data_IF_244413272691
#
_entry.id   IF_244413272691
#
_cell.length_a   1.000
_cell.length_b   1.000
_cell.length_c   1.000
_cell.angle_alpha   90.00
_cell.angle_beta   90.00
_cell.angle_gamma   90.00
#
_symmetry.space_group_name_H-M   'P 1'
#
loop_
_entity.id
_entity.type
_entity.pdbx_description
1 polymer ?
#
# COMPACT_ATOMS: atom_id res chain seq x y z
N UNK A 1 28.49 17.14 -9.72
CA UNK A 1 27.52 18.04 -10.09
C UNK A 1 26.41 17.97 -11.22
N UNK A 2 26.71 16.72 -11.77
CA UNK A 2 25.54 16.34 -12.40
C UNK A 2 24.12 16.25 -11.59
N UNK A 3 24.58 14.98 -10.53
CA UNK A 3 23.99 14.38 -9.55
C UNK A 3 22.63 15.43 -9.22
N UNK A 4 23.72 16.58 -8.53
CA UNK A 4 22.47 17.65 -7.66
C UNK A 4 22.00 18.46 -8.82
N UNK A 5 22.63 18.82 -9.71
CA UNK A 5 21.07 19.40 -11.32
C UNK A 5 20.06 18.49 -11.57
N UNK A 6 20.47 17.51 -11.36
CA UNK A 6 19.02 15.93 -11.88
C UNK A 6 18.56 16.06 -10.74
N UNK A 7 18.73 16.25 -9.80
CA UNK A 7 17.88 16.40 -8.08
C UNK A 7 17.08 17.81 -8.52
N UNK A 8 17.82 18.72 -9.09
CA UNK A 8 16.84 19.88 -8.39
C UNK A 8 16.41 19.86 -9.83
N UNK A 9 16.40 19.66 -11.07
CA UNK A 9 15.51 19.31 -12.00
C UNK A 9 13.91 18.44 -11.54
N UNK A 10 14.49 17.50 -11.05
CA UNK A 10 13.38 16.69 -10.75
C UNK A 10 12.31 17.32 -9.63
N UNK A 11 12.90 17.98 -8.75
CA UNK A 11 11.99 18.32 -7.51
C UNK A 11 11.19 19.98 -8.26
N UNK A 12 11.83 20.89 -8.89
CA UNK A 12 11.25 21.58 -9.86
C UNK A 12 10.27 21.20 -10.63
N UNK A 13 10.33 19.80 -11.12
CA UNK A 13 8.92 19.33 -11.94
C UNK A 13 8.28 18.63 -10.92
N UNK A 14 8.63 18.63 -9.86
CA UNK A 14 7.42 18.27 -8.79
C UNK A 14 6.71 19.16 -7.97
N UNK A 15 7.40 20.25 -7.99
CA UNK A 15 6.63 21.74 -7.30
C UNK A 15 5.71 22.47 -8.34
N UNK A 16 6.12 22.51 -9.85
CA UNK A 16 5.50 23.08 -10.98
C UNK A 16 4.26 22.28 -11.03
N UNK A 17 4.02 20.80 -11.10
CA UNK A 17 3.38 20.19 -10.85
C UNK A 17 1.63 20.18 -10.13
N UNK A 18 2.62 20.26 -8.84
CA UNK A 18 1.96 21.05 -7.60
C UNK A 18 1.20 21.96 -7.68
N UNK A 19 2.10 23.10 -8.05
CA UNK A 19 1.59 24.42 -8.26
C UNK A 19 0.42 24.41 -9.34
N UNK A 20 0.44 23.91 -10.21
CA UNK A 20 -0.67 23.81 -11.74
C UNK A 20 -1.49 22.75 -11.29
N UNK A 21 -1.56 21.85 -10.42
CA UNK A 21 -2.80 20.89 -9.78
C UNK A 21 -3.54 22.04 -9.00
N UNK A 22 -2.86 22.89 -8.23
CA UNK A 22 -3.56 24.09 -7.29
C UNK A 22 -4.19 24.89 -8.25
N UNK A 23 -3.66 25.22 -9.18
CA UNK A 23 -4.07 26.18 -9.83
C UNK A 23 -5.33 25.82 -10.63
N UNK A 24 -5.31 24.82 -11.03
CA UNK A 24 -6.36 24.15 -11.86
C UNK A 24 -7.60 23.93 -10.53
N UNK A 25 -7.42 23.00 -9.81
CA UNK A 25 -8.19 23.01 -8.98
C UNK A 25 -8.96 23.72 -8.04
N UNK A 26 -8.22 24.65 -8.44
CA UNK A 26 -8.70 25.76 -7.65
C UNK A 26 -8.99 25.99 -5.67
N UNK A 27 -8.42 24.64 -5.46
CA UNK A 27 -8.47 24.58 -3.88
C UNK A 27 -7.53 23.19 -3.33
N UNK A 28 -6.48 23.29 -2.57
CA UNK A 28 -6.34 21.98 -2.10
C UNK A 28 -7.01 20.89 -0.96
N UNK A 29 -7.31 20.13 -1.74
CA UNK A 29 -7.72 19.10 -0.99
C UNK A 29 -6.71 17.49 -0.19
N UNK A 30 -6.41 17.91 0.44
CA UNK A 30 -5.51 16.42 1.01
C UNK A 30 -5.89 14.89 1.07
N UNK A 31 -7.21 14.91 0.75
CA UNK A 31 -7.64 13.77 0.08
C UNK A 31 -7.31 13.12 -1.11
N UNK A 32 -6.73 14.14 -2.00
CA UNK A 32 -6.73 13.87 -3.75
C UNK A 32 -5.67 12.92 -3.44
N UNK A 33 -5.50 11.57 -4.06
CA UNK A 33 -4.18 10.58 -4.12
C UNK A 33 -2.83 11.52 -4.28
N UNK A 34 -3.09 12.31 -5.38
CA UNK A 34 -2.02 13.30 -6.16
C UNK A 34 -1.50 13.79 -5.49
N UNK A 35 -1.44 14.40 -4.19
CA UNK A 35 -0.57 15.19 -2.95
C UNK A 35 0.52 13.89 -2.32
N UNK A 36 -0.46 13.22 -1.96
CA UNK A 36 0.28 11.44 -1.04
C UNK A 36 1.27 10.89 -2.30
N UNK A 37 0.94 10.96 -3.51
CA UNK A 37 1.62 10.20 -4.53
C UNK A 37 2.86 10.56 -4.51
N UNK A 38 2.54 12.05 -4.78
CA UNK A 38 3.88 13.34 -5.16
C UNK A 38 4.59 13.87 -4.13
N UNK A 39 3.91 13.71 -3.24
CA UNK A 39 4.93 13.78 -1.33
C UNK A 39 6.00 12.45 -1.30
N UNK A 40 5.27 11.49 -1.96
CA UNK A 40 6.05 10.01 -1.65
C UNK A 40 6.92 9.90 -2.57
N UNK A 41 6.55 10.83 -3.64
CA UNK A 41 7.92 10.45 -4.94
C UNK A 41 9.04 11.45 -4.43
N UNK A 42 8.71 12.83 -3.80
CA UNK A 42 9.38 13.84 -3.42
C UNK A 42 10.32 13.25 -2.49
N UNK A 43 10.12 12.60 -1.25
CA UNK A 43 10.74 11.66 -0.70
C UNK A 43 12.07 10.76 -0.74
N UNK A 44 11.41 9.82 -1.81
CA UNK A 44 12.28 8.73 -2.61
C UNK A 44 13.16 9.61 -3.14
N UNK A 45 12.22 10.02 -4.87
CA UNK A 45 13.47 11.27 -5.63
C UNK A 45 14.45 11.48 -5.48
N UNK A 46 14.33 12.70 -4.52
CA UNK A 46 14.66 13.91 -3.98
C UNK A 46 15.72 13.99 -3.41
N UNK A 47 14.77 13.79 -1.98
CA UNK A 47 15.26 14.08 -0.24
C UNK A 47 16.06 13.00 0.15
N UNK A 48 15.37 11.72 -0.39
CA UNK A 48 16.50 10.84 -0.04
C UNK A 48 17.97 10.84 -0.44
N UNK A 49 18.13 10.79 -2.46
CA UNK A 49 19.01 10.91 -2.75
C UNK A 49 19.93 12.14 -2.38
N UNK A 50 19.48 13.02 -2.16
CA UNK A 50 20.60 14.47 -1.47
C UNK A 50 20.82 13.85 -0.57
N UNK A 51 20.24 13.30 0.60
CA UNK A 51 21.28 13.03 2.06
C UNK A 51 21.97 11.70 1.71
N UNK A 52 22.11 11.27 0.46
CA UNK A 52 23.25 10.18 0.29
C UNK A 52 24.46 11.07 -0.53
N UNK A 53 23.58 12.13 -0.96
CA UNK A 53 25.37 12.92 -1.53
C UNK A 53 25.64 13.90 -0.32
N UNK A 54 25.02 14.31 0.48
CA UNK A 54 25.47 15.20 1.59
C UNK A 54 25.99 14.47 2.30
N UNK A 55 25.89 13.34 2.63
CA UNK A 55 27.18 11.89 3.41
C UNK A 55 28.06 11.66 2.98
N UNK A 56 28.07 11.83 1.49
CA UNK A 56 29.37 11.63 0.83
C UNK A 56 28.95 9.80 0.06
N UNK A 57 27.50 8.85 0.67
CA UNK A 57 27.39 7.62 0.17
C UNK A 57 27.12 7.64 -1.31
N UNK A 58 27.91 6.54 -2.18
CA UNK A 58 27.69 6.80 -3.31
C UNK A 58 27.54 4.98 -3.37
N UNK A 59 27.94 4.13 -2.87
CA UNK A 59 27.34 2.73 -2.94
C UNK A 59 26.47 1.88 -1.98
N UNK A 60 25.76 0.91 -2.35
CA UNK A 60 24.95 0.42 -1.72
C UNK A 60 25.43 -0.88 -1.19
N UNK A 61 25.99 -1.75 -0.46
CA UNK A 61 26.84 -3.06 -0.49
C UNK A 61 27.36 -3.30 -1.52
N UNK A 62 28.21 -2.32 -1.42
CA UNK A 62 29.36 -2.31 -2.46
C UNK A 62 29.37 -2.58 -4.23
N UNK A 63 27.75 -1.84 -4.80
CA UNK A 63 27.61 -1.77 -5.40
C UNK A 63 27.83 0.20 -5.81
N UNK A 64 28.37 0.39 -6.62
CA UNK A 64 28.09 1.78 -6.90
C UNK A 64 26.67 2.08 -7.50
N UNK A 65 25.91 2.97 -6.82
CA UNK A 65 24.48 3.10 -7.06
C UNK A 65 24.64 4.75 -7.91
N UNK A 66 24.97 5.30 -7.26
CA UNK A 66 24.90 7.12 -7.40
C UNK A 66 25.56 7.29 -9.29
N UNK A 67 26.14 6.58 -9.71
CA UNK A 67 26.23 6.79 -11.37
C UNK A 67 25.30 6.75 -12.16
N UNK A 68 24.53 5.75 -11.37
CA UNK A 68 23.04 5.34 -11.87
C UNK A 68 22.13 6.48 -11.99
N UNK A 69 22.06 7.58 -10.87
CA UNK A 69 21.11 8.45 -10.66
C UNK A 69 20.51 9.44 -11.89
N UNK A 70 21.39 9.97 -12.99
CA UNK A 70 20.79 10.70 -14.14
C UNK A 70 19.93 9.68 -14.84
N UNK A 71 20.23 8.36 -15.05
CA UNK A 71 19.55 7.76 -15.72
C UNK A 71 18.10 7.41 -15.39
N UNK A 72 18.10 7.22 -13.85
CA UNK A 72 17.49 6.35 -13.26
C UNK A 72 16.22 7.75 -12.74
N UNK A 73 16.71 9.37 -12.86
CA UNK A 73 15.60 10.67 -12.22
C UNK A 73 15.03 10.56 -14.29
N UNK A 74 15.99 10.22 -15.45
CA UNK A 74 15.34 10.03 -16.32
C UNK A 74 13.67 9.89 -16.77
N UNK A 75 14.33 8.51 -16.12
CA UNK A 75 12.94 7.43 -16.12
C UNK A 75 11.92 7.72 -15.35
N UNK A 76 12.46 8.06 -14.09
CA UNK A 76 11.10 8.81 -13.19
C UNK A 76 10.82 9.69 -13.99
N UNK A 77 11.23 10.93 -14.12
CA UNK A 77 10.76 11.89 -14.84
C UNK A 77 9.68 11.63 -15.88
N UNK A 78 10.23 10.65 -16.93
CA UNK A 78 9.00 10.28 -18.27
C UNK A 78 7.69 9.56 -17.25
N UNK A 79 8.20 8.71 -16.14
CA UNK A 79 7.15 7.78 -15.85
C UNK A 79 5.99 8.53 -14.82
N UNK A 80 6.34 9.67 -14.09
CA UNK A 80 5.91 11.01 -13.54
C UNK A 80 5.05 11.98 -14.58
N UNK A 81 5.62 11.93 -15.46
CA UNK A 81 4.80 13.07 -16.77
C UNK A 81 3.96 12.20 -16.83
N UNK A 82 4.12 10.61 -17.17
CA UNK A 82 2.86 9.89 -17.95
C UNK A 82 1.98 9.63 -16.67
N UNK A 83 2.30 10.04 -15.37
CA UNK A 83 1.49 9.63 -14.48
C UNK A 83 0.24 10.65 -14.10
N UNK A 84 0.90 12.17 -14.66
CA UNK A 84 -0.10 13.65 -14.28
C UNK A 84 -1.06 13.11 -15.81
N UNK A 85 -0.48 12.90 -16.88
CA UNK A 85 -0.81 12.84 -18.12
C UNK A 85 -2.50 11.88 -17.90
N UNK A 86 -2.38 10.50 -17.21
CA UNK A 86 -3.39 9.77 -16.57
C UNK A 86 -4.28 10.31 -16.53
N UNK A 87 -3.95 11.12 -15.23
CA UNK A 87 -4.54 11.71 -14.25
C UNK A 87 -5.73 13.01 -15.32
N UNK A 88 -4.77 13.92 -15.59
CA UNK A 88 -5.53 14.77 -16.68
C UNK A 88 -6.54 14.05 -17.66
N UNK A 89 -6.55 13.17 -18.31
CA UNK A 89 -7.22 12.31 -19.32
C UNK A 89 -8.52 11.89 -18.88
N UNK A 90 -8.65 11.37 -17.58
CA UNK A 90 -9.28 11.16 -16.77
C UNK A 90 -10.89 12.38 -16.66
N UNK A 91 -11.44 12.34 -17.72
CA UNK A 91 -12.87 12.95 -17.24
C UNK A 91 -13.49 13.71 -15.76
N UNK A 92 -13.14 15.10 -15.72
CA UNK A 92 -14.09 15.36 -14.36
C UNK A 92 -15.50 15.40 -15.03
N UNK A 93 -16.46 13.90 -14.79
CA UNK A 93 -17.61 14.20 -15.73
C UNK A 93 -18.45 15.22 -14.53
N UNK A 94 -19.18 16.21 -14.73
CA UNK A 94 -19.95 16.83 -13.54
C UNK A 94 -21.05 16.96 -13.47
N UNK A 95 -21.51 15.37 -13.73
CA UNK A 95 -22.71 15.31 -12.82
C UNK A 95 -23.02 15.20 -11.28
N UNK A 96 -23.64 16.26 -10.56
CA UNK A 96 -23.29 16.34 -9.41
C UNK A 96 -24.20 14.87 -8.93
N UNK A 97 -24.13 14.16 -8.31
CA UNK A 97 -24.61 12.99 -7.46
C UNK A 97 -25.71 13.74 -6.68
N UNK A 98 -27.18 13.32 -6.77
CA UNK A 98 -27.73 14.50 -5.74
C UNK A 98 -27.09 13.48 -4.29
N UNK A 99 -27.04 14.07 -3.14
CA UNK A 99 -26.35 13.89 -1.92
C UNK A 99 -27.31 13.03 -1.38
N UNK A 100 -27.96 11.70 -1.90
CA UNK A 100 -28.66 11.15 -0.84
C UNK A 100 -27.68 9.76 -0.70
N UNK A 101 -27.06 9.93 0.36
CA UNK A 101 -26.51 8.90 0.93
C UNK A 101 -27.81 7.86 0.70
N UNK A 102 -27.90 6.67 0.17
CA UNK A 102 -28.85 6.15 -0.36
C UNK A 102 -29.49 5.11 0.93
N UNK A 103 -30.14 5.40 1.85
CA UNK A 103 -30.93 5.44 3.21
C UNK A 103 -31.42 3.65 2.31
N UNK A 104 -29.84 2.93 2.55
CA UNK A 104 -29.95 1.56 2.72
C UNK A 104 -30.91 0.78 3.18
N UNK A 105 -32.07 -0.18 2.56
CA UNK A 105 -32.44 -0.95 3.57
C UNK A 105 -32.03 -1.61 4.55
N UNK A 106 -33.01 -1.76 5.84
CA UNK A 106 -32.94 -2.17 7.18
C UNK A 106 -32.00 -3.81 6.68
N UNK A 107 -33.01 -4.29 5.93
CA UNK A 107 -32.50 -5.73 5.32
C UNK A 107 -31.28 -5.61 4.81
N UNK A 108 -30.17 -4.59 3.87
CA UNK A 108 -29.38 -4.68 3.23
C UNK A 108 -28.36 -4.48 4.34
N UNK A 109 -28.73 -3.59 5.43
CA UNK A 109 -27.71 -3.21 6.31
C UNK A 109 -27.42 -4.32 7.38
N UNK A 110 -28.47 -4.93 7.88
CA UNK A 110 -28.07 -6.52 8.61
C UNK A 110 -27.68 -7.55 7.68
N UNK A 111 -27.97 -7.35 6.12
CA UNK A 111 -27.15 -8.74 5.60
C UNK A 111 -25.32 -7.84 5.45
N UNK A 112 -25.18 -7.13 5.28
CA UNK A 112 -23.36 -6.25 5.10
C UNK A 112 -22.64 -6.10 6.47
N UNK A 113 -23.85 -6.33 7.66
CA UNK A 113 -22.94 -6.48 9.26
C UNK A 113 -23.08 -7.51 9.30
N UNK A 114 -23.93 -8.75 9.31
CA UNK A 114 -23.79 -10.33 9.23
C UNK A 114 -22.20 -10.77 8.08
N UNK A 115 -22.35 -10.40 6.36
CA UNK A 115 -21.24 -10.54 5.92
C UNK A 115 -20.02 -9.73 6.52
N UNK A 116 -19.49 -8.57 7.14
CA UNK A 116 -18.40 -8.20 7.55
C UNK A 116 -18.14 -9.23 8.42
N UNK A 117 -19.12 -9.32 9.75
CA UNK A 117 -18.48 -10.39 10.66
C UNK A 117 -17.90 -11.96 10.37
N UNK A 118 -18.80 -12.41 9.13
CA UNK A 118 -18.70 -13.81 9.12
C UNK A 118 -17.16 -13.35 8.03
N UNK A 119 -16.81 -12.39 7.62
CA UNK A 119 -15.43 -12.07 6.71
C UNK A 119 -14.32 -12.18 8.11
N UNK A 120 -14.66 -10.72 8.60
CA UNK A 120 -13.24 -11.17 9.90
C UNK A 120 -13.52 -11.77 10.54
N UNK A 121 -14.36 -12.91 10.90
CA UNK A 121 -14.09 -14.45 11.16
C UNK A 121 -13.15 -15.10 11.03
N UNK A 122 -13.82 -15.46 9.36
CA UNK A 122 -13.01 -16.42 8.77
C UNK A 122 -11.59 -15.73 8.16
N UNK A 123 -11.48 -14.49 8.38
CA UNK A 123 -10.07 -13.81 8.15
C UNK A 123 -9.16 -14.08 8.69
N UNK A 124 -9.48 -13.82 10.16
CA UNK A 124 -8.85 -14.36 11.77
C UNK A 124 -8.79 -15.04 11.57
N UNK A 125 -9.47 -16.42 11.41
CA UNK A 125 -9.23 -18.14 11.63
C UNK A 125 -7.77 -18.60 10.75
N UNK A 126 -8.23 -18.08 9.25
CA UNK A 126 -6.94 -17.89 8.28
C UNK A 126 -5.86 -17.98 8.79
N UNK A 127 -5.83 -16.87 9.11
CA UNK A 127 -4.46 -16.11 9.23
C UNK A 127 -3.68 -16.33 10.67
N UNK A 128 -4.57 -16.36 11.56
CA UNK A 128 -4.14 -17.07 12.85
C UNK A 128 -3.77 -18.56 12.69
N UNK A 129 -4.57 -19.78 12.40
CA UNK A 129 -3.85 -20.93 12.00
C UNK A 129 -3.07 -21.34 10.88
N UNK A 130 -2.76 -20.61 10.13
CA UNK A 130 -1.12 -19.95 9.33
C UNK A 130 0.05 -19.92 10.54
N UNK A 131 -0.30 -18.80 11.25
CA UNK A 131 0.93 -18.14 11.71
C UNK A 131 1.50 -19.25 13.12
N UNK A 132 -0.05 -19.88 14.07
CA UNK A 132 0.17 -21.18 15.09
C UNK A 132 1.07 -22.16 14.20
N UNK A 133 0.80 -22.03 13.01
CA UNK A 133 1.39 -23.84 11.84
C UNK A 133 3.05 -23.36 11.99
N UNK A 134 3.40 -21.99 11.61
CA UNK A 134 5.06 -21.51 11.50
C UNK A 134 5.72 -21.48 12.73
N UNK A 135 5.08 -21.66 14.19
CA UNK A 135 5.56 -21.80 15.19
C UNK A 135 4.76 -20.45 16.62
N UNK A 136 4.09 -19.48 16.05
CA UNK A 136 3.81 -18.59 16.41
C UNK A 136 2.40 -18.59 17.21
N UNK A 137 2.92 -18.08 18.67
CA UNK A 137 1.62 -17.77 19.36
C UNK A 137 0.91 -16.54 19.53
N UNK A 138 -0.87 -16.77 19.97
CA UNK A 138 -1.08 -15.45 20.41
C UNK A 138 -0.96 -14.58 21.01
N UNK A 139 -0.22 -15.00 21.96
CA UNK A 139 0.15 -13.94 23.26
C UNK A 139 1.28 -13.43 23.09
N UNK A 140 2.56 -14.53 22.29
CA UNK A 140 3.61 -13.58 21.31
C UNK A 140 3.41 -12.43 20.81
N UNK A 141 1.67 -12.67 19.89
CA UNK A 141 1.41 -11.60 18.74
C UNK A 141 0.65 -10.76 19.24
N UNK A 142 0.39 -10.66 20.51
CA UNK A 142 -0.50 -9.62 21.10
C UNK A 142 0.56 -8.77 21.91
N UNK A 143 1.97 -9.79 22.33
CA UNK A 143 2.60 -9.12 23.19
C UNK A 143 4.17 -8.47 22.49
N UNK A 144 4.11 -8.31 21.64
CA UNK A 144 5.18 -8.22 20.40
C UNK A 144 6.81 -8.81 20.98
N UNK A 145 6.11 -10.13 21.23
CA UNK A 145 7.35 -11.08 21.52
C UNK A 145 7.70 -10.97 23.35
N UNK A 146 7.10 -10.45 23.65
CA UNK A 146 7.68 -10.12 25.09
C UNK A 146 7.12 -11.15 26.27
N UNK A 147 5.95 -12.06 26.15
CA UNK A 147 5.65 -13.12 26.80
C UNK A 147 5.65 -14.47 25.50
N UNK A 148 5.86 -15.26 25.80
CA UNK A 148 5.74 -16.66 25.11
C UNK A 148 7.50 -16.96 24.73
N UNK A 149 8.83 -16.62 24.86
CA UNK A 149 9.90 -17.37 24.43
C UNK A 149 11.10 -16.39 25.54
N UNK A 150 11.61 -17.65 26.06
CA UNK A 150 12.42 -18.47 26.69
C UNK A 150 14.11 -18.47 25.58
N UNK A 151 13.38 -19.29 24.70
CA UNK A 151 13.92 -19.56 23.70
C UNK A 151 13.29 -18.98 22.36
N UNK A 152 14.56 -18.58 21.23
CA UNK A 152 14.33 -18.61 19.92
C UNK A 152 12.82 -18.96 19.59
N UNK A 153 12.20 -18.28 18.43
CA UNK A 153 11.35 -19.79 17.91
C UNK A 153 11.92 -19.91 16.76
N UNK A 154 11.94 -21.30 16.37
CA UNK A 154 11.99 -22.38 15.00
C UNK A 154 10.80 -21.63 14.46
N UNK A 155 11.22 -21.63 13.27
CA UNK A 155 10.02 -21.30 12.32
C UNK A 155 9.78 -22.19 11.40
N UNK A 156 9.11 -22.86 11.11
CA UNK A 156 8.22 -23.79 10.24
C UNK A 156 7.82 -23.64 8.89
N UNK A 157 8.63 -24.05 7.77
CA UNK A 157 8.40 -23.53 6.41
C UNK A 157 6.90 -24.60 6.44
N UNK A 158 5.37 -23.67 5.70
CA UNK A 158 4.05 -24.52 5.54
C UNK A 158 3.77 -24.25 3.80
N UNK A 159 3.89 -25.07 3.71
CA UNK A 159 2.75 -25.20 2.31
C UNK A 159 1.19 -23.94 2.51
N UNK A 160 1.06 -23.86 3.76
CA UNK A 160 -0.18 -23.17 3.46
C UNK A 160 0.24 -21.49 3.44
N UNK A 161 1.24 -20.84 3.05
CA UNK A 161 1.41 -19.69 2.94
C UNK A 161 0.37 -18.53 2.70
N UNK A 162 -0.97 -19.28 1.60
CA UNK A 162 -1.91 -18.16 1.24
C UNK A 162 -3.12 -17.76 2.39
N UNK A 163 -3.15 -18.76 3.53
CA UNK A 163 -3.88 -18.54 4.53
C UNK A 163 -3.61 -17.21 5.42
N UNK A 164 -2.22 -17.00 5.24
CA UNK A 164 -1.44 -15.81 5.49
C UNK A 164 -2.11 -14.43 4.72
N UNK A 165 -2.62 -14.92 3.20
CA UNK A 165 -3.55 -13.35 2.84
C UNK A 165 -4.54 -12.83 2.97
N UNK A 166 -5.30 -13.55 4.07
CA UNK A 166 -6.75 -13.44 4.25
C UNK A 166 -6.35 -12.55 5.47
N UNK A 167 -5.22 -12.26 6.36
CA UNK A 167 -5.36 -11.18 6.98
C UNK A 167 -5.84 -9.71 6.42
N UNK A 168 -5.57 -9.78 5.09
CA UNK A 168 -5.84 -8.29 4.05
C UNK A 168 -7.32 -7.99 4.32
N UNK A 169 -8.21 -9.27 4.24
CA UNK A 169 -9.20 -8.95 4.03
C UNK A 169 -9.84 -8.43 5.36
N UNK A 170 -9.12 -8.84 6.38
CA UNK A 170 -10.02 -8.21 7.60
C UNK A 170 -10.26 -6.39 7.96
N UNK A 171 -9.11 -6.07 7.48
CA UNK A 171 -9.65 -4.68 7.07
C UNK A 171 -10.84 -4.30 6.54
N UNK A 172 -11.59 -4.51 5.25
CA UNK A 172 -12.31 -3.81 4.68
C UNK A 172 -13.80 -4.79 5.43
N UNK A 173 -13.54 -6.06 6.12
CA UNK A 173 -14.28 -6.71 7.04
C UNK A 173 -14.91 -5.39 8.14
N UNK A 174 -14.00 -5.13 8.96
CA UNK A 174 -13.80 -4.29 9.98
C UNK A 174 -13.95 -2.92 9.77
N UNK A 175 -13.80 -2.30 8.52
CA UNK A 175 -14.02 -0.80 7.94
C UNK A 175 -15.60 -1.23 7.97
N UNK A 176 -16.55 -1.88 7.37
CA UNK A 176 -17.31 -2.56 7.20
C UNK A 176 -18.46 -2.29 8.32
N UNK A 177 -17.89 -3.10 9.49
CA UNK A 177 -18.58 -2.72 10.92
C UNK A 177 -18.63 -0.92 11.59
N UNK A 178 -17.34 -1.05 11.08
CA UNK A 178 -17.27 0.93 11.53
C UNK A 178 -18.12 1.57 11.18
N UNK A 179 -18.52 1.40 9.69
CA UNK A 179 -19.22 2.51 9.11
C UNK A 179 -20.90 2.09 8.72
N UNK A 180 -20.97 0.87 9.39
CA UNK A 180 -22.41 -0.01 9.15
C UNK A 180 -22.97 0.41 11.00
N UNK A 181 -22.10 0.11 11.85
CA UNK A 181 -22.68 0.15 13.25
C UNK A 181 -22.61 1.03 13.83
N UNK A 182 -24.23 1.32 14.04
CA UNK A 182 -23.98 2.89 15.54
C UNK A 182 -23.80 2.69 16.63
N UNK A 183 -24.10 1.56 17.27
CA UNK A 183 -24.17 0.72 18.52
C UNK A 183 -22.82 -0.32 18.78
N UNK A 184 -22.51 -0.33 20.25
CA UNK A 184 -21.03 -0.78 20.31
C UNK A 184 -20.10 -0.83 19.55
N UNK A 185 -19.59 1.10 19.31
CA UNK A 185 -18.54 0.96 19.08
C UNK A 185 -17.06 0.78 19.16
N UNK A 186 -17.42 0.25 20.46
CA UNK A 186 -15.92 -0.17 21.62
C UNK A 186 -15.24 -1.30 20.86
N UNK A 187 -16.33 -2.70 20.53
CA UNK A 187 -16.00 -3.58 20.21
C UNK A 187 -15.04 -3.06 19.15
N UNK A 188 -15.76 -2.47 17.74
CA UNK A 188 -15.09 -2.57 16.32
C UNK A 188 -13.76 -1.69 16.46
N UNK A 189 -13.71 -0.50 17.84
CA UNK A 189 -12.09 -0.40 17.82
C UNK A 189 -11.22 -0.95 18.67
N UNK A 190 -11.63 -2.28 19.71
CA UNK A 190 -11.00 -2.94 19.72
C UNK A 190 -10.46 -4.22 18.32
N UNK A 191 -11.41 -4.20 17.91
CA UNK A 191 -11.08 -5.28 16.87
C UNK A 191 -9.91 -4.74 15.70
N UNK A 192 -10.40 -3.50 15.16
CA UNK A 192 -9.19 -2.46 14.66
C UNK A 192 -7.53 -2.63 15.74
N UNK A 193 -7.72 -2.34 17.29
CA UNK A 193 -6.62 -2.29 17.63
C UNK A 193 -6.06 -3.98 17.41
N UNK A 194 -6.16 -5.04 17.33
CA UNK A 194 -6.26 -6.40 17.14
C UNK A 194 -5.48 -6.63 16.14
N UNK A 195 -6.05 -6.39 15.04
CA UNK A 195 -5.75 -6.33 13.77
C UNK A 195 -4.49 -5.80 13.31
N UNK A 196 -4.22 -4.11 14.30
CA UNK A 196 -2.86 -3.72 13.82
C UNK A 196 -2.22 -4.59 14.24
N UNK A 197 -2.15 -4.59 15.84
CA UNK A 197 -1.45 -5.72 16.90
C UNK A 197 -0.07 -7.21 16.08
N UNK A 198 -1.68 -7.43 15.49
CA UNK A 198 -1.28 -9.26 14.41
C UNK A 198 -0.72 -8.17 13.12
N UNK A 199 -0.95 -7.57 12.56
CA UNK A 199 -0.13 -7.05 11.60
C UNK A 199 1.15 -6.78 11.97
N UNK A 200 1.81 -6.06 13.17
CA UNK A 200 3.14 -5.26 13.42
C UNK A 200 3.80 -6.82 13.70
N UNK A 201 2.87 -7.23 14.47
CA UNK A 201 3.97 -8.35 15.15
C UNK A 201 4.54 -9.80 14.08
N UNK A 202 3.30 -10.05 12.89
CA UNK A 202 3.30 -10.52 11.85
C UNK A 202 4.43 -9.95 10.94
N UNK A 203 4.64 -8.85 11.47
CA UNK A 203 6.24 -8.03 9.93
C UNK A 203 5.35 -7.12 8.72
N UNK A 204 4.10 -7.58 9.11
CA UNK A 204 3.05 -7.05 8.01
C UNK A 204 2.77 -5.63 8.06
N UNK A 205 3.67 -4.56 7.90
CA UNK A 205 4.14 -3.66 8.71
C UNK A 205 2.52 -2.39 7.89
N UNK A 206 2.76 -2.80 6.59
CA UNK A 206 1.73 -1.70 5.37
C UNK A 206 0.57 -2.44 5.68
N UNK A 207 -0.26 -3.24 6.09
CA UNK A 207 -1.30 -3.72 6.29
C UNK A 207 -1.68 -3.05 8.07
N UNK A 208 -0.57 -2.74 8.63
CA UNK A 208 -0.82 -2.28 10.14
C UNK A 208 -1.46 -0.82 9.74
N UNK A 209 -0.43 0.10 8.79
CA UNK A 209 -0.72 1.66 8.18
C UNK A 209 -2.00 1.27 7.71
N UNK A 210 -2.54 0.55 7.02
CA UNK A 210 -3.71 0.51 6.39
C UNK A 210 -4.63 0.28 7.24
N UNK A 211 -4.81 -0.05 8.40
CA UNK A 211 -5.96 0.03 9.65
C UNK A 211 -6.05 0.93 10.02
N UNK A 212 -4.90 1.39 10.27
CA UNK A 212 -4.66 2.33 11.32
C UNK A 212 -5.45 3.71 10.18
N UNK A 213 -4.69 4.00 9.17
CA UNK A 213 -5.37 5.20 8.30
C UNK A 213 -6.75 4.93 7.46
N UNK A 214 -7.21 3.70 7.57
CA UNK A 214 -8.49 3.78 6.85
C UNK A 214 -9.86 4.22 7.50
N UNK A 215 -10.13 4.10 8.99
CA UNK A 215 -10.93 4.52 9.42
C UNK A 215 -11.09 6.21 9.70
N UNK A 216 -9.82 6.58 9.64
CA UNK A 216 -9.54 8.32 10.09
C UNK A 216 -10.02 8.91 8.44
N UNK A 217 -9.31 8.21 7.26
CA UNK A 217 -9.74 8.64 6.02
C UNK A 217 -11.08 8.62 6.23
N UNK A 218 -11.87 7.36 6.25
CA UNK A 218 -12.67 7.34 5.81
C UNK A 218 -14.35 7.83 6.95
N UNK A 219 -13.77 8.50 7.69
CA UNK A 219 -14.17 9.46 8.80
C UNK A 219 -14.65 10.53 8.02
N UNK A 220 -13.25 10.91 7.78
CA UNK A 220 -13.28 12.83 7.03
C UNK A 220 -13.95 12.83 5.31
N UNK A 221 -13.97 11.61 4.96
CA UNK A 221 -14.71 11.27 3.72
C UNK A 221 -16.34 11.03 3.68
N UNK A 222 -16.66 10.47 4.41
CA UNK A 222 -18.25 10.23 5.10
C UNK A 222 -18.89 11.21 5.22
N UNK A 223 -18.22 12.70 6.78
CA UNK A 223 -18.36 13.55 6.93
C UNK A 223 -18.52 14.97 5.82
N UNK A 224 -17.86 14.44 5.04
CA UNK A 224 -17.44 15.59 3.72
C UNK A 224 -16.70 16.79 4.52
N UNK A 225 -16.11 16.45 5.68
CA UNK A 225 -15.20 17.22 6.47
C UNK A 225 -13.63 17.38 5.97
N UNK A 226 -12.81 18.02 6.18
CA UNK A 226 -11.37 17.86 6.08
C UNK A 226 -10.46 17.94 7.13
N UNK A 227 -9.31 17.77 7.06
CA UNK A 227 -8.30 17.16 8.27
C UNK A 227 -8.21 18.62 8.18
N UNK A 228 -7.72 19.52 9.79
CA UNK A 228 -7.08 20.73 10.00
C UNK A 228 -5.19 20.09 9.37
N UNK A 229 -4.52 21.32 9.10
CA UNK A 229 -3.07 21.05 9.06
C UNK A 229 -2.14 20.65 10.32
N UNK A 230 -2.91 20.96 11.35
CA UNK A 230 -2.84 20.46 12.60
C UNK A 230 -2.63 19.04 12.67
N UNK A 231 -3.88 18.40 12.36
CA UNK A 231 -4.12 16.72 12.21
C UNK A 231 -3.23 16.19 11.69
N UNK A 232 -3.20 16.59 10.26
CA UNK A 232 -2.82 16.24 9.36
C UNK A 232 -0.83 16.11 9.68
N UNK A 233 -0.32 16.88 10.66
CA UNK A 233 0.93 17.24 10.86
C UNK A 233 1.09 16.31 12.45
N UNK A 234 0.31 16.06 13.06
CA UNK A 234 -0.03 14.70 14.02
C UNK A 234 -0.17 13.77 13.58
N UNK A 235 -0.51 13.24 12.52
CA UNK A 235 -1.04 12.00 12.23
C UNK A 235 0.21 11.69 11.17
N UNK A 236 1.22 12.38 10.90
CA UNK A 236 2.26 12.43 9.63
C UNK A 236 3.22 11.80 11.09
N UNK A 237 3.16 12.77 12.28
CA UNK A 237 4.09 12.50 13.56
C UNK A 237 3.92 11.26 14.20
N UNK A 238 2.97 11.10 14.29
CA UNK A 238 2.59 9.37 14.92
C UNK A 238 3.41 8.27 14.08
N UNK A 239 3.21 8.65 12.48
CA UNK A 239 3.37 7.41 11.46
C UNK A 239 4.95 7.52 11.78
N UNK A 240 5.79 8.49 11.81
CA UNK A 240 7.12 8.70 11.49
C UNK A 240 7.66 8.02 12.96
N UNK A 241 7.07 8.10 14.42
CA UNK A 241 7.37 7.65 15.25
C UNK A 241 7.52 5.75 14.94
N UNK A 242 6.22 5.66 14.87
CA UNK A 242 5.47 4.26 14.83
C UNK A 242 6.51 3.80 13.70
N UNK A 243 6.84 3.96 12.64
CA UNK A 243 7.28 3.19 11.42
C UNK A 243 8.91 3.01 11.90
N UNK A 244 9.32 4.00 12.34
CA UNK A 244 10.91 4.32 13.22
C UNK A 244 10.78 3.05 14.39
N UNK A 245 10.45 3.42 15.18
CA UNK A 245 9.81 1.95 16.75
C UNK A 245 10.16 1.13 16.04
N UNK A 246 8.99 0.46 15.00
CA UNK A 246 9.03 -0.62 14.55
C UNK A 246 10.30 -0.89 13.63
N UNK A 247 10.67 -0.23 12.99
CA UNK A 247 11.73 -0.29 12.33
C UNK A 247 12.93 -0.90 13.18
N UNK A 248 13.30 -0.17 14.11
CA UNK A 248 14.48 -0.55 14.96
C UNK A 248 14.36 -2.02 15.94
N UNK A 249 12.88 -2.07 16.18
CA UNK A 249 12.60 -3.57 17.04
C UNK A 249 12.31 -4.87 16.10
N UNK A 250 12.12 -4.61 14.56
CA UNK A 250 11.75 -5.54 13.74
C UNK A 250 12.08 -6.54 13.69
N UNK A 251 13.62 -6.93 13.68
CA UNK A 251 14.19 -8.52 14.14
C UNK A 251 14.09 -8.76 15.64
N UNK A 252 14.11 -8.22 16.54
CA UNK A 252 13.31 -8.67 17.93
C UNK A 252 12.13 -8.99 17.86
N UNK A 253 11.08 -8.60 17.08
CA UNK A 253 9.92 -8.36 16.81
C UNK A 253 9.49 -9.85 16.38
N UNK A 254 10.07 -10.22 15.37
CA UNK A 254 10.35 -11.50 14.87
C UNK A 254 11.23 -12.60 15.51
N UNK A 255 12.14 -12.43 16.16
CA UNK A 255 12.98 -13.57 16.98
C UNK A 255 12.20 -13.41 18.18
N UNK A 256 10.94 -12.97 19.08
CA UNK A 256 10.66 -13.14 19.74
C UNK A 256 11.36 -12.88 20.77
N UNK A 257 12.76 -11.54 20.70
CA UNK A 257 13.51 -11.25 21.74
C UNK A 257 12.88 -10.34 22.88
N UNK A 258 13.40 -10.11 23.67
CA UNK A 258 12.98 -8.85 24.58
C UNK A 258 13.52 -7.46 23.51
N UNK A 259 12.77 -6.29 24.44
CA UNK A 259 13.25 -4.85 23.31
C UNK A 259 13.71 -4.16 24.16
N UNK A 260 14.99 -3.67 23.56
CA UNK A 260 15.78 -2.95 24.73
C UNK A 260 15.61 -1.63 24.18
N UNK A 261 14.79 -0.63 24.67
CA UNK A 261 14.31 0.72 24.53
C UNK A 261 15.76 1.81 24.82
N UNK A 262 16.95 0.77 25.17
CA UNK A 262 17.90 2.13 25.65
C UNK A 262 18.34 2.49 24.28
N UNK A 263 18.27 1.35 23.19
CA UNK A 263 19.05 1.86 21.57
C UNK A 263 17.91 2.65 21.11
N UNK A 264 16.89 3.24 21.61
CA UNK A 264 16.17 4.70 20.68
C UNK A 264 16.62 5.71 21.38
N UNK A 265 17.64 6.16 19.99
CA UNK A 265 17.96 7.74 20.17
C UNK A 265 17.44 7.87 18.35
N UNK A 266 18.00 9.34 18.69
CA UNK A 266 17.66 10.14 17.21
C UNK A 266 17.56 9.47 16.00
N UNK A 267 19.56 9.07 16.13
CA UNK A 267 20.06 8.91 15.41
C UNK A 267 19.68 7.39 14.58
N UNK A 268 19.04 6.28 15.08
CA UNK A 268 18.83 5.25 15.19
C UNK A 268 17.11 5.41 14.49
N UNK A 269 16.26 6.29 14.84
CA UNK A 269 15.44 6.86 14.30
C UNK A 269 15.69 7.26 13.07
N UNK A 270 16.11 8.15 13.02
CA UNK A 270 16.88 8.61 11.23
C UNK A 270 16.69 7.72 10.71
N UNK A 271 17.87 6.14 11.09
CA UNK A 271 18.50 4.98 10.12
C UNK A 271 17.39 4.24 9.93
N UNK A 272 16.55 4.35 10.31
CA UNK A 272 15.25 3.12 10.71
C UNK A 272 14.50 4.21 9.67
N UNK A 273 14.07 5.49 9.61
CA UNK A 273 13.50 6.34 8.67
C UNK A 273 14.02 5.93 7.21
N UNK A 274 15.13 6.13 7.21
CA UNK A 274 15.82 6.18 5.78
C UNK A 274 15.73 5.00 4.93
N UNK A 275 16.17 3.91 6.02
CA UNK A 275 15.97 2.56 5.42
C UNK A 275 14.65 2.16 4.94
N UNK A 276 13.58 2.84 4.77
CA UNK A 276 12.24 2.99 4.27
C UNK A 276 12.16 3.82 2.74
N UNK A 277 12.54 4.73 2.95
CA UNK A 277 12.51 6.26 2.07
C UNK A 277 13.81 5.93 1.02
N UNK A 278 15.11 5.06 1.33
CA UNK A 278 16.33 5.13 0.61
C UNK A 278 15.76 4.20 -0.71
N UNK A 279 14.15 3.35 -0.87
CA UNK A 279 13.96 2.37 -2.00
C UNK A 279 14.25 3.17 -3.56
N UNK A 280 15.07 4.05 -3.78
CA UNK A 280 15.24 4.61 -4.91
C UNK A 280 16.88 3.83 -5.75
N UNK A 281 17.78 3.54 -4.38
CA UNK A 281 18.99 2.76 -4.84
C UNK A 281 18.53 1.63 -5.41
N UNK A 282 18.01 0.72 -5.12
CA UNK A 282 17.67 -0.49 -5.78
C UNK A 282 16.90 0.37 -7.35
N UNK A 283 16.36 1.02 -7.47
CA UNK A 283 16.14 1.33 -8.65
C UNK A 283 16.64 2.05 -9.27
N UNK A 284 17.45 3.20 -9.05
CA UNK A 284 18.55 3.37 -9.92
C UNK A 284 19.45 2.40 -10.35
N UNK A 285 19.60 1.12 -9.51
CA UNK A 285 20.64 0.38 -9.77
C UNK A 285 19.93 -0.92 -10.96
N UNK A 286 18.94 -0.99 -10.95
CA UNK A 286 17.99 -1.20 -11.75
C UNK A 286 17.75 -0.97 -13.57
N UNK A 287 17.68 0.09 -12.86
CA UNK A 287 18.04 0.92 -14.54
C UNK A 287 19.12 1.12 -14.82
N UNK A 288 20.49 0.99 -14.41
CA UNK A 288 21.83 0.43 -14.74
C UNK A 288 22.06 -0.70 -15.39
N UNK A 289 21.65 -1.99 -14.64
CA UNK A 289 21.39 -3.59 -14.79
C UNK A 289 20.55 -3.89 -16.06
N UNK A 290 19.73 -3.17 -16.63
CA UNK A 290 18.74 -3.43 -17.02
C UNK A 290 18.81 -2.49 -18.62
N UNK A 291 18.56 -3.09 -20.01
CA UNK A 291 19.02 -4.63 -20.24
C UNK A 291 20.11 -5.42 -20.02
N UNK A 292 21.07 -4.43 -19.68
CA UNK A 292 22.59 -4.96 -20.21
C UNK A 292 23.30 -5.73 -20.09
N UNK A 293 23.15 -6.70 -18.38
CA UNK A 293 23.15 -7.34 -17.82
C UNK A 293 22.10 -8.56 -17.41
N UNK A 294 20.98 -7.74 -16.52
CA UNK A 294 19.51 -8.68 -17.00
C UNK A 294 18.82 -8.10 -17.85
N UNK A 295 18.05 -9.55 -18.60
CA UNK A 295 17.05 -8.93 -19.49
C UNK A 295 15.47 -8.18 -18.89
N UNK A 296 14.48 -7.66 -19.81
CA UNK A 296 13.18 -7.47 -19.43
C UNK A 296 12.70 -8.80 -18.55
N UNK A 297 11.93 -8.45 -18.24
CA UNK A 297 11.09 -9.79 -17.40
C UNK A 297 10.03 -10.02 -18.57
N UNK A 298 9.41 -9.32 -19.66
CA UNK A 298 8.58 -9.51 -20.78
C UNK A 298 7.21 -10.01 -19.99
N UNK A 299 6.84 -9.14 -19.05
CA UNK A 299 5.16 -9.71 -18.45
C UNK A 299 5.29 -10.77 -17.86
N UNK A 300 6.51 -11.64 -17.78
CA UNK A 300 6.35 -13.04 -16.80
C UNK A 300 5.67 -12.69 -15.55
N UNK A 301 5.90 -11.22 -14.86
CA UNK A 301 5.48 -10.91 -13.86
C UNK A 301 4.46 -11.13 -13.86
N UNK A 302 3.14 -10.59 -14.50
CA UNK A 302 1.90 -10.59 -14.92
C UNK A 302 1.45 -12.38 -14.98
N UNK A 303 2.17 -12.83 -15.42
CA UNK A 303 1.60 -14.32 -15.91
C UNK A 303 1.56 -15.14 -13.89
N UNK A 304 2.52 -14.59 -13.51
CA UNK A 304 2.98 -14.70 -11.98
C UNK A 304 1.59 -14.22 -11.22
N UNK A 305 0.72 -13.74 -11.81
CA UNK A 305 -0.70 -13.18 -10.94
C UNK A 305 -1.69 -14.44 -10.61
N UNK A 306 -1.76 -15.16 -11.91
CA UNK A 306 -2.45 -16.48 -12.00
C UNK A 306 -1.81 -17.32 -10.97
N UNK A 307 -0.64 -17.52 -11.65
CA UNK A 307 -0.04 -19.03 -10.84
C UNK A 307 0.20 -19.03 -9.81
N UNK A 308 0.25 -17.47 -8.64
CA UNK A 308 0.44 -17.22 -7.15
C UNK A 308 -0.29 -18.06 -6.92
N UNK A 309 -2.01 -17.70 -6.82
CA UNK A 309 -3.23 -18.52 -6.37
C UNK A 309 -3.49 -19.92 -6.54
N UNK A 310 -2.04 -20.76 -7.31
CA UNK A 310 -2.19 -22.12 -7.00
C UNK A 310 -1.39 -22.37 -5.64
N UNK A 311 -1.84 -23.31 -4.82
CA UNK A 311 -0.88 -23.48 -3.67
C UNK A 311 0.30 -24.79 -4.18
N UNK A 312 1.21 -24.53 -3.78
CA UNK A 312 2.03 -25.85 -3.61
C UNK A 312 1.27 -27.45 -3.56
N UNK A 313 0.47 -27.39 -2.49
CA UNK A 313 -0.68 -28.77 -2.33
C UNK A 313 -0.81 -29.20 -3.57
N UNK A 314 -1.13 -28.45 -4.67
CA UNK A 314 -1.81 -28.78 -6.02
C UNK A 314 -0.72 -28.87 -7.04
N UNK A 315 0.35 -28.00 -6.89
CA UNK A 315 1.56 -28.01 -7.66
C UNK A 315 2.53 -27.64 -7.20
N UNK A 316 3.28 -29.14 -7.08
CA UNK A 316 4.59 -29.24 -6.29
C UNK A 316 6.01 -28.35 -6.65
N UNK A 317 5.80 -28.36 -7.75
CA UNK A 317 6.96 -28.29 -8.96
C UNK A 317 6.72 -26.59 -9.85
N UNK A 318 5.66 -26.14 -9.01
CA UNK A 318 5.39 -24.69 -9.84
C UNK A 318 6.43 -23.95 -9.64
N UNK A 319 7.19 -23.16 -10.86
CA UNK A 319 8.49 -22.43 -11.27
C UNK A 319 8.38 -21.71 -10.07
N UNK A 320 9.45 -21.73 -8.81
CA UNK A 320 9.17 -20.56 -8.03
C UNK A 320 10.11 -19.30 -8.91
N UNK A 321 10.42 -19.67 -10.30
CA UNK A 321 11.28 -18.45 -10.57
C UNK A 321 10.18 -17.46 -11.24
N UNK A 322 9.65 -18.07 -11.75
CA UNK A 322 8.56 -17.04 -12.85
C UNK A 322 8.40 -15.56 -12.17
N UNK A 323 8.84 -15.41 -10.69
CA UNK A 323 8.52 -14.41 -10.12
C UNK A 323 9.65 -13.90 -9.30
N UNK A 324 10.83 -13.98 -9.47
CA UNK A 324 11.85 -13.33 -9.29
C UNK A 324 11.58 -11.85 -9.37
N UNK A 325 11.54 -11.55 -8.22
CA UNK A 325 11.49 -9.53 -8.20
C UNK A 325 12.94 -9.28 -8.91
N UNK A 326 12.85 -7.36 -9.47
CA UNK A 326 13.86 -7.33 -9.95
C UNK A 326 14.91 -7.06 -9.12
N UNK A 327 14.62 -7.23 -7.73
CA UNK A 327 15.67 -7.48 -6.63
C UNK A 327 16.51 -8.74 -6.50
N UNK A 328 15.67 -9.47 -6.32
CA UNK A 328 16.20 -11.07 -6.38
C UNK A 328 17.05 -11.29 -8.17
N UNK A 329 16.89 -10.35 -8.70
CA UNK A 329 17.49 -10.67 -9.90
C UNK A 329 18.53 -10.21 -9.62
N UNK A 330 19.09 -8.70 -9.12
CA UNK A 330 19.65 -7.99 -9.34
C UNK A 330 20.66 -8.32 -7.90
N UNK A 331 20.31 -8.74 -6.62
CA UNK A 331 21.08 -9.24 -5.64
C UNK A 331 20.78 -10.15 -4.97
N UNK A 332 20.26 -11.60 -5.70
CA UNK A 332 20.27 -12.99 -5.41
C UNK A 332 19.24 -13.34 -4.37
N UNK A 333 19.07 -14.44 -3.91
CA UNK A 333 17.82 -14.48 -2.80
C UNK A 333 18.44 -14.18 -1.38
N UNK A 334 19.20 -13.85 -1.54
CA UNK A 334 20.04 -13.72 0.77
C UNK A 334 19.55 -12.27 0.97
N UNK A 335 18.99 -11.60 -0.29
CA UNK A 335 18.72 -10.15 0.23
C UNK A 335 17.63 -9.67 0.10
N UNK A 336 16.51 -10.73 -0.11
CA UNK A 336 15.46 -10.76 -0.12
C UNK A 336 14.64 -9.65 0.41
N UNK A 337 14.82 -8.83 1.27
CA UNK A 337 14.37 -7.82 2.21
C UNK A 337 14.16 -6.07 1.62
N UNK A 338 14.96 -6.02 0.72
CA UNK A 338 14.86 -4.52 -0.11
C UNK A 338 13.48 -3.99 -1.15
N UNK A 339 13.35 -3.52 -0.86
CA UNK A 339 12.44 -2.97 -1.80
C UNK A 339 12.71 -1.50 -2.58
N UNK A 340 11.72 -1.77 -3.77
CA UNK A 340 11.39 -1.08 -4.53
C UNK A 340 10.65 0.06 -5.01
N UNK A 341 10.39 0.97 -5.47
CA UNK A 341 9.31 1.76 -5.64
C UNK A 341 8.64 1.16 -7.02
N UNK A 342 7.15 1.57 -6.94
CA UNK A 342 6.34 1.04 -8.22
C UNK A 342 7.19 1.17 -9.49
N UNK A 343 7.61 2.33 -9.84
CA UNK A 343 8.18 2.59 -11.00
C UNK A 343 9.23 1.46 -11.88
N UNK A 344 9.94 0.95 -10.78
CA UNK A 344 11.07 0.01 -11.30
C UNK A 344 10.87 -1.47 -11.42
N UNK A 345 9.39 -1.43 -11.23
CA UNK A 345 8.49 -2.66 -11.15
C UNK A 345 7.93 -2.98 -13.13
N UNK A 346 7.57 -1.43 -13.17
CA UNK A 346 7.16 -1.30 -14.56
C UNK A 346 8.04 -1.17 -15.79
N UNK A 347 9.04 -0.81 -15.02
CA UNK A 347 10.84 -0.45 -15.67
C UNK A 347 11.04 -2.10 -16.00
N UNK A 348 10.77 -3.23 -14.73
CA UNK A 348 11.62 -4.36 -15.13
C UNK A 348 10.99 -5.19 -16.32
N UNK A 349 9.48 -4.86 -16.28
CA UNK A 349 8.80 -5.51 -17.27
C UNK A 349 8.46 -5.42 -18.70
N UNK A 350 8.96 -3.94 -19.25
CA UNK A 350 8.72 -3.58 -20.39
C UNK A 350 9.90 -2.51 -20.39
N UNK A 351 10.68 -1.95 -19.46
CA UNK A 351 11.32 -1.16 -19.78
C UNK A 351 10.69 0.52 -20.04
N UNK A 352 11.06 1.51 -20.69
CA UNK A 352 10.26 2.86 -20.31
C UNK A 352 9.26 2.72 -21.11
N UNK A 353 8.67 1.96 -22.33
CA UNK A 353 7.73 1.84 -22.79
C UNK A 353 6.47 0.99 -21.27
N UNK A 354 6.97 0.36 -20.65
CA UNK A 354 6.15 -0.68 -19.37
C UNK A 354 6.00 0.95 -18.25
N UNK A 355 7.13 1.90 -18.25
CA UNK A 355 6.81 2.68 -17.24
C UNK A 355 6.34 3.90 -17.80
N UNK A 356 6.05 4.21 -19.19
CA UNK A 356 4.72 5.16 -19.49
C UNK A 356 3.69 4.69 -19.57
N UNK A 357 3.27 3.57 -19.80
CA UNK A 357 1.97 3.19 -19.90
C UNK A 357 1.68 2.38 -17.80
N UNK A 358 2.21 1.82 -17.54
CA UNK A 358 1.52 1.53 -16.61
C UNK A 358 1.51 2.39 -15.51
N UNK A 359 2.21 3.81 -15.83
CA UNK A 359 2.02 5.24 -14.78
C UNK A 359 0.85 5.85 -15.07
N UNK A 360 0.77 5.82 -17.06
CA UNK A 360 -0.71 6.43 -17.15
C UNK A 360 -1.77 5.99 -16.56
N UNK A 361 -2.08 4.27 -17.00
CA UNK A 361 -3.04 3.57 -16.55
C UNK A 361 -3.40 4.16 -14.73
N UNK A 362 -1.99 4.05 -14.31
CA UNK A 362 -2.17 3.96 -12.63
C UNK A 362 -2.39 6.03 -11.99
N UNK A 363 -2.57 7.10 -13.13
CA UNK A 363 -2.78 8.05 -12.95
C UNK A 363 -4.34 8.20 -13.60
N UNK A 364 -4.78 7.78 -14.19
CA UNK A 364 -6.02 7.68 -14.40
C UNK A 364 -6.93 6.84 -13.72
N UNK A 365 -6.26 5.41 -12.48
CA UNK A 365 -7.29 4.78 -12.20
C UNK A 365 -7.52 5.65 -11.00
N UNK A 366 -6.37 6.20 -9.87
CA UNK A 366 -5.95 7.24 -8.49
C UNK A 366 -7.28 8.25 -9.39
N UNK A 367 -7.12 8.81 -10.47
CA UNK A 367 -7.94 10.04 -10.29
C UNK A 367 -9.46 9.69 -10.67
N UNK A 368 -9.57 8.94 -11.00
CA UNK A 368 -10.99 8.20 -11.64
C UNK A 368 -11.88 7.20 -9.55
N UNK A 369 -11.03 7.44 -9.10
CA UNK A 369 -11.44 6.66 -7.44
C UNK A 369 -11.89 8.08 -7.08
N UNK A 370 -11.02 8.61 -7.07
CA UNK A 370 -11.04 10.49 -6.48
C UNK A 370 -12.56 10.83 -7.06
N UNK A 371 -12.52 10.71 -8.46
CA UNK A 371 -13.39 11.61 -8.72
C UNK A 371 -14.91 10.48 -8.33
N UNK A 372 -14.45 9.54 -8.67
CA UNK A 372 -15.62 8.52 -8.27
C UNK A 372 -16.50 8.56 -6.43
N UNK A 373 -15.35 9.10 -5.58
CA UNK A 373 -15.43 9.73 -3.92
C UNK A 373 -16.70 10.73 -4.23
N UNK A 374 -16.06 11.95 -4.89
CA UNK A 374 -15.96 12.79 -4.49
C UNK A 374 -17.82 13.02 -4.99
N UNK A 375 -18.19 12.19 -5.67
CA UNK A 375 -19.41 12.26 -6.49
C UNK A 375 -20.57 11.38 -5.37
N UNK A 376 -19.91 10.07 -4.80
CA UNK A 376 -21.33 9.87 -4.39
C UNK A 376 -21.24 9.61 -2.87
N UNK A 377 -23.14 9.40 -2.63
CA UNK A 377 -23.49 9.01 -1.40
C UNK A 377 -23.41 7.81 -0.92
N UNK A 378 -22.80 6.52 -1.98
CA UNK A 378 -22.74 5.42 -1.74
C UNK A 378 -21.36 5.19 -0.58
N UNK A 379 -21.62 5.09 0.16
CA UNK A 379 -21.09 4.44 1.47
C UNK A 379 -20.14 3.03 1.36
N UNK A 380 -20.25 2.29 0.39
CA UNK A 380 -18.92 0.97 -0.20
C UNK A 380 -18.16 2.18 -0.90
N UNK A 381 -18.30 2.76 -1.52
CA UNK A 381 -17.31 3.59 -2.67
C UNK A 381 -16.39 4.35 -1.63
N UNK A 382 -17.15 5.03 -0.65
CA UNK A 382 -16.62 6.04 0.05
C UNK A 382 -15.12 4.74 0.88
N UNK A 383 -15.95 3.64 1.16
CA UNK A 383 -15.14 2.62 2.29
C UNK A 383 -13.73 2.22 1.13
N UNK A 384 -14.15 2.10 -0.07
CA UNK A 384 -13.17 1.38 -0.76
C UNK A 384 -11.59 2.48 -1.42
N UNK A 385 -12.23 4.08 -1.40
CA UNK A 385 -11.55 4.97 -1.16
C UNK A 385 -10.81 5.10 -0.36
N UNK A 386 -11.37 5.04 0.62
CA UNK A 386 -10.81 5.29 2.16
C UNK A 386 -9.16 4.07 2.17
N UNK A 387 -9.78 2.47 2.07
CA UNK A 387 -8.63 1.93 1.80
C UNK A 387 -7.88 2.18 0.43
N UNK A 388 -8.55 2.37 -0.28
CA UNK A 388 -7.47 2.87 -1.34
C UNK A 388 -6.06 4.02 -1.29
N UNK A 389 -6.44 4.77 -0.76
CA UNK A 389 -5.94 6.05 -0.11
C UNK A 389 -4.74 5.90 0.51
N UNK A 390 -5.03 4.82 2.12
CA UNK A 390 -4.25 4.29 2.72
C UNK A 390 -3.16 3.29 1.93
N UNK A 391 -3.52 2.60 0.85
CA UNK A 391 -2.68 1.30 0.37
C UNK A 391 -1.81 2.43 -0.60
N UNK A 392 -1.87 3.00 -1.35
CA UNK A 392 -1.40 4.30 -1.81
C UNK A 392 -0.13 3.79 -1.48
N UNK A 393 0.32 4.02 -0.19
CA UNK A 393 1.90 4.18 0.60
C UNK A 393 2.63 2.84 -0.17
N UNK A 394 2.07 1.68 0.29
CA UNK A 394 2.97 0.11 -0.30
C UNK A 394 2.46 0.12 -1.61
N UNK A 395 1.45 0.90 -2.32
CA UNK A 395 1.44 0.60 -3.66
C UNK A 395 2.81 1.37 -4.21
N UNK A 396 3.08 2.41 -3.85
CA UNK A 396 4.36 3.32 -4.27
C UNK A 396 5.87 2.87 -4.10
N UNK A 397 6.07 2.68 -2.57
CA UNK A 397 6.68 2.40 -1.92
C UNK A 397 7.45 0.78 -2.31
N UNK A 398 6.94 0.12 -3.06
CA UNK A 398 7.03 -1.28 -2.60
C UNK A 398 6.67 -1.59 -4.47
N UNK A 399 7.71 -1.97 -5.39
CA UNK A 399 7.59 -2.78 -6.95
C UNK A 399 7.31 -4.36 -6.48
N UNK A 400 5.85 -4.83 -6.88
CA UNK A 400 5.67 -6.21 -7.18
C UNK A 400 4.66 -6.50 -7.72
N UNK A 401 4.35 -6.89 -8.66
CA UNK A 401 2.82 -7.06 -9.36
C UNK A 401 1.74 -8.28 -8.78
N UNK A 402 3.33 -9.29 -8.58
CA UNK A 402 2.03 -10.68 -7.86
C UNK A 402 1.40 -9.71 -6.83
N UNK A 403 2.72 -9.36 -5.72
CA UNK A 403 2.07 -8.81 -4.41
C UNK A 403 1.45 -7.78 -4.34
N UNK A 404 1.07 -7.00 -5.54
CA UNK A 404 -0.16 -6.30 -5.92
C UNK A 404 -1.60 -7.04 -5.93
N UNK A 405 -1.61 -7.53 -6.82
CA UNK A 405 -2.61 -8.66 -7.34
C UNK A 405 -3.09 -9.47 -5.79
N UNK A 406 -1.93 -9.93 -5.23
CA UNK A 406 -2.68 -10.13 -3.93
C UNK A 406 -3.34 -9.86 -3.12
N UNK A 407 -2.92 -8.07 -2.91
CA UNK A 407 -3.68 -7.21 -2.39
C UNK A 407 -4.84 -7.17 -2.96
N UNK A 408 -4.96 -6.72 -3.85
CA UNK A 408 -6.06 -6.34 -4.82
C UNK A 408 -7.23 -7.55 -4.34
N UNK A 409 -7.01 -8.59 -4.27
CA UNK A 409 -8.19 -9.86 -4.15
C UNK A 409 -8.26 -9.78 -3.23
N UNK A 410 -7.49 -10.07 -2.23
CA UNK A 410 -7.98 -10.25 -0.79
C UNK A 410 -8.56 -8.78 -0.46
N UNK A 411 -7.83 -7.74 -0.25
CA UNK A 411 -8.41 -6.49 0.07
C UNK A 411 -9.83 -5.93 -0.52
N UNK A 412 -9.92 -5.63 -1.75
CA UNK A 412 -10.92 -5.22 -2.83
C UNK A 412 -11.80 -6.57 -3.00
N UNK A 413 -11.28 -7.57 -3.35
CA UNK A 413 -12.46 -8.56 -3.63
C UNK A 413 -13.60 -8.48 -2.89
N UNK A 414 -13.10 -8.68 -1.27
CA UNK A 414 -14.90 -8.60 -0.64
C UNK A 414 -15.71 -7.61 -0.86
N UNK A 415 -15.40 -6.63 -0.84
CA UNK A 415 -16.33 -5.07 -1.23
C UNK A 415 -17.02 -5.46 -2.23
N UNK A 416 -16.29 -6.00 -3.80
CA UNK A 416 -16.62 -6.35 -4.85
C UNK A 416 -17.49 -7.28 -5.04
N UNK A 417 -17.67 -8.90 -3.83
CA UNK A 417 -18.60 -9.24 -4.05
C UNK A 417 -19.69 -9.05 -3.38
N UNK A 418 -19.30 -8.34 -2.17
CA UNK A 418 -20.28 -7.38 -1.76
C UNK A 418 -21.23 -6.93 -2.12
N UNK A 419 -20.66 -6.02 -3.17
CA UNK A 419 -21.71 -5.47 -4.40
C UNK A 419 -22.49 -6.01 -4.76
N UNK A 420 -22.19 -7.25 -5.37
CA UNK A 420 -22.55 -8.07 -6.39
C UNK A 420 -24.08 -8.68 -5.21
N UNK A 421 -23.38 -9.27 -4.55
CA UNK A 421 -24.27 -10.10 -3.61
C UNK A 421 -25.97 -9.23 -2.98
N UNK A 422 -25.45 -8.28 -2.30
CA UNK A 422 -25.97 -7.28 -1.84
C UNK A 422 -27.60 -7.25 -2.10
N UNK A 423 -28.77 -7.40 -1.44
CA UNK A 423 -29.95 -7.89 -1.66
C UNK A 423 -30.59 -6.24 -1.86
N UNK A 424 -30.64 -6.05 -3.15
CA UNK A 424 -31.60 -4.64 -3.98
C UNK A 424 -32.78 -4.86 -3.36
N UNK A 425 -33.48 -3.57 -3.01
CA UNK A 425 -35.11 -3.75 -3.01
C UNK A 425 -35.55 -3.49 -4.32
N UNK A 426 -36.66 -3.96 -4.04
CA UNK A 426 -37.74 -4.04 -5.18
C UNK A 426 -37.70 -3.01 -6.05
N UNK A 427 -38.11 -1.75 -5.58
CA UNK A 427 -37.91 -0.22 -5.99
C UNK A 427 -36.99 -0.07 -6.89
N UNK A 428 -35.94 -0.38 -6.87
CA UNK A 428 -34.58 -0.22 -7.87
C UNK A 428 -34.97 -0.53 -8.84
N UNK A 429 -35.70 -1.46 -9.15
CA UNK A 429 -36.12 -1.55 -10.95
C UNK A 429 -36.90 -0.80 -11.41
N UNK A 430 -37.85 0.17 -11.05
CA UNK A 430 -38.70 1.04 -11.76
C UNK A 430 -38.06 2.40 -12.28
N UNK A 431 -36.36 2.85 -11.38
CA UNK A 431 -36.33 4.18 -11.97
C UNK A 431 -35.00 3.61 -13.28
N UNK A 432 -34.53 2.74 -13.72
CA UNK A 432 -33.75 2.20 -14.33
C UNK A 432 -34.30 2.03 -15.93
N UNK A 433 -35.84 2.06 -16.09
CA UNK A 433 -36.86 2.26 -17.59
C UNK A 433 -37.73 3.48 -17.43
N UNK A 434 -38.10 4.17 -17.08
CA UNK A 434 -38.61 5.05 -17.33
C UNK A 434 -37.91 6.38 -17.69
N UNK A 435 -36.95 6.52 -17.84
CA UNK A 435 -36.16 7.61 -18.93
C UNK A 435 -35.23 6.91 -20.00
N UNK A 436 -36.44 6.65 -21.11
CA UNK A 436 -35.89 6.81 -22.43
C UNK A 436 -36.43 8.27 -22.86
#
# INVERSE_FOLDING_TARGET
>A
MVNVLCLFITSVILGVSVSAHIITARKIDVMDPFYLITGLYFLVFVWAPFEWIKIGQTDYQGVEVMEYLPRGNAVFIIGYISYILGGFFCKKNRRKAENALLEEDRQAKVFILRYALILLVFSLLCSLTYFTLTGRSIMMMLSFGQFGADEPVIYKNTSLLFLSCFLRSAVPAILLLFAYRKQGRGTTYLCFAAVALISLSSGSRNTAILVILSPIIYHYVSTGTRPKKRTILLVLFIMFIGVCIIGIFRQNMRAGTRIDLSVVDFDAMMKAFMYNVEIFFPFYNLTGMIPKDIPYHWGLGFLNIVIQFIPHAIWEDKPATLGKTAFEAMYGSSFGGSAYPNIGEFYYEFGILGTIVCMFIFGYVTRKLYYRMLKTGDRLQLITYSIMLGYLFQFVCRGSISSWAIDIVFMFGPIWLLKIVIPRSKEYKHSRYDSI
#
